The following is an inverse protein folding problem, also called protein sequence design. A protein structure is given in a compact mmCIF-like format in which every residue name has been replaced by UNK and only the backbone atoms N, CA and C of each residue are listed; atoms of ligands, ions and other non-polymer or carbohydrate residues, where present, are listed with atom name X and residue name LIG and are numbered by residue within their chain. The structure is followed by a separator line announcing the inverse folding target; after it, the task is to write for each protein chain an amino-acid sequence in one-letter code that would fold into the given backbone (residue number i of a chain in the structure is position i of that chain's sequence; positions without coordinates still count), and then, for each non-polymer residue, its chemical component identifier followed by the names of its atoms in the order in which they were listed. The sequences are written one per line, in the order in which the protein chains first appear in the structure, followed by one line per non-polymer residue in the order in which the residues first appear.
data_IF_461119746602
#
_entry.id   IF_461119746602
#
_cell.length_a   1.000
_cell.length_b   1.000
_cell.length_c   1.000
_cell.angle_alpha   90.00
_cell.angle_beta   90.00
_cell.angle_gamma   90.00
#
_symmetry.space_group_name_H-M   'P 1'
#
loop_
_entity.id
_entity.type
_entity.pdbx_description
1 polymer ?
#
# COMPACT_ATOMS: atom_id res chain seq x y z
N UNK A 1 27.89 73.35 -2.73
CA UNK A 1 26.89 73.04 -2.53
C UNK A 1 26.91 71.58 -1.80
N UNK A 2 27.28 71.43 -0.35
CA UNK A 2 27.25 70.37 0.54
C UNK A 2 25.43 69.59 0.41
N UNK A 3 25.47 68.44 0.46
CA UNK A 3 24.83 67.47 1.32
C UNK A 3 23.14 67.27 1.26
N UNK A 4 22.39 67.12 0.78
CA UNK A 4 20.99 66.55 0.80
C UNK A 4 21.02 65.34 -0.24
N UNK A 5 21.87 64.70 0.40
CA UNK A 5 20.85 63.32 -0.05
C UNK A 5 20.48 62.76 0.82
N UNK A 6 19.19 63.49 1.37
CA UNK A 6 18.25 62.33 1.83
C UNK A 6 18.27 61.35 1.39
N UNK A 7 17.96 60.56 2.51
CA UNK A 7 17.35 59.03 3.13
C UNK A 7 16.35 59.05 1.79
N UNK A 8 16.49 58.10 1.05
CA UNK A 8 15.29 57.87 -0.37
C UNK A 8 14.55 57.07 0.44
N UNK A 9 13.84 56.75 1.63
CA UNK A 9 13.53 55.57 2.29
C UNK A 9 12.40 55.77 2.14
N UNK A 10 11.46 54.57 2.00
CA UNK A 10 10.31 53.97 1.28
C UNK A 10 9.57 53.13 2.21
N UNK A 11 8.28 54.10 2.90
CA UNK A 11 7.67 53.45 3.93
C UNK A 11 6.29 52.90 3.14
N UNK A 12 6.38 51.36 3.41
CA UNK A 12 5.18 50.40 3.20
C UNK A 12 4.43 49.98 4.16
N UNK A 13 3.43 50.56 4.51
CA UNK A 13 1.86 49.90 5.33
C UNK A 13 1.20 48.28 4.95
N UNK A 14 0.87 47.96 5.56
CA UNK A 14 -0.44 46.40 4.50
C UNK A 14 -1.44 47.49 5.28
N UNK A 15 -2.58 46.79 4.37
CA UNK A 15 -3.66 47.90 3.89
C UNK A 15 -4.81 47.28 5.45
N UNK A 16 -5.38 47.93 6.22
CA UNK A 16 -6.02 48.02 8.08
C UNK A 16 -4.96 47.52 8.79
N UNK A 17 -4.55 47.63 8.60
CA UNK A 17 -2.67 47.34 10.17
C UNK A 17 -1.71 48.32 10.03
N UNK A 18 -1.37 48.28 11.37
CA UNK A 18 -0.29 49.48 11.80
C UNK A 18 0.81 49.02 11.90
N UNK A 19 1.17 47.84 11.13
CA UNK A 19 2.50 47.18 10.39
C UNK A 19 3.03 48.27 9.43
N UNK A 20 4.82 48.81 9.75
CA UNK A 20 5.17 49.54 8.52
C UNK A 20 6.47 48.91 8.87
N UNK A 21 7.05 49.12 7.50
CA UNK A 21 8.54 48.61 7.39
C UNK A 21 8.95 49.72 6.29
N UNK A 22 10.35 50.13 6.02
CA UNK A 22 11.09 51.41 5.37
C UNK A 22 12.15 49.99 4.55
N UNK A 23 12.29 50.61 3.35
CA UNK A 23 12.81 49.64 2.71
C UNK A 23 14.04 51.22 1.86
N UNK A 24 15.74 51.11 1.61
CA UNK A 24 15.93 52.23 0.37
C UNK A 24 15.59 51.92 -0.83
N UNK A 25 15.10 53.08 -1.65
CA UNK A 25 14.78 52.83 -3.16
C UNK A 25 16.18 51.89 -3.66
N UNK A 26 17.33 51.95 -3.56
CA UNK A 26 18.24 51.11 -4.02
C UNK A 26 17.90 50.19 -3.84
N UNK A 27 17.26 49.61 -3.16
CA UNK A 27 17.20 47.58 -2.45
C UNK A 27 15.82 47.50 -3.60
N UNK A 28 15.10 48.44 -3.66
CA UNK A 28 14.13 48.02 -5.17
C UNK A 28 14.73 47.93 -6.67
N UNK A 29 14.86 46.40 -6.82
CA UNK A 29 16.03 45.71 -8.00
C UNK A 29 14.55 45.12 -8.66
N UNK A 30 14.55 44.75 -10.50
CA UNK A 30 13.83 44.10 -11.16
C UNK A 30 14.39 42.97 -10.66
N UNK A 31 15.05 42.40 -9.75
CA UNK A 31 15.62 40.87 -9.87
C UNK A 31 15.12 40.48 -8.07
N UNK A 32 15.08 41.29 -7.57
CA UNK A 32 14.64 41.58 -6.15
C UNK A 32 13.51 41.59 -5.82
N UNK A 33 12.75 42.04 -6.38
CA UNK A 33 11.07 42.63 -6.07
C UNK A 33 10.56 43.26 -6.75
N UNK A 34 10.38 42.89 -8.42
CA UNK A 34 9.79 43.96 -9.41
C UNK A 34 8.70 44.60 -8.89
N UNK A 35 7.70 43.72 -8.07
CA UNK A 35 6.35 44.54 -7.92
C UNK A 35 6.19 45.43 -7.00
N UNK A 36 7.30 45.61 -5.64
CA UNK A 36 7.24 47.11 -4.95
C UNK A 36 8.50 47.90 -5.75
N UNK A 37 9.46 47.35 -6.89
CA UNK A 37 9.56 48.53 -7.37
C UNK A 37 8.88 49.09 -8.53
N UNK A 38 7.98 48.29 -9.11
CA UNK A 38 6.75 49.02 -9.87
C UNK A 38 6.14 49.68 -9.17
N UNK A 39 5.54 49.56 -7.80
CA UNK A 39 4.68 50.26 -7.08
C UNK A 39 4.58 51.67 -6.88
N UNK A 40 6.44 51.59 -6.48
CA UNK A 40 7.51 52.85 -6.34
C UNK A 40 8.28 54.01 -7.40
N UNK A 41 8.07 53.09 -8.49
CA UNK A 41 8.41 53.73 -9.62
C UNK A 41 7.52 55.03 -10.00
N UNK A 42 8.55 55.73 -10.63
CA UNK A 42 7.33 57.56 -10.29
C UNK A 42 7.71 57.13 -12.10
N UNK A 43 6.43 57.50 -12.67
CA UNK A 43 6.24 58.61 -13.88
C UNK A 43 5.44 57.75 -15.15
N UNK A 44 5.07 58.71 -15.77
CA UNK A 44 4.53 59.14 -17.42
C UNK A 44 3.62 58.09 -17.84
N UNK A 45 3.83 56.78 -17.95
CA UNK A 45 2.87 56.10 -18.21
C UNK A 45 1.99 55.61 -17.57
N UNK A 46 0.62 55.55 -18.02
CA UNK A 46 -0.46 55.75 -17.22
C UNK A 46 -0.84 54.13 -17.34
N UNK A 47 -0.19 53.08 -17.86
CA UNK A 47 -0.71 51.60 -17.78
C UNK A 47 -0.37 50.90 -17.04
N UNK A 48 0.56 51.52 -16.09
CA UNK A 48 0.87 50.48 -14.98
C UNK A 48 0.54 50.58 -13.38
N UNK A 49 -0.66 49.80 -12.62
CA UNK A 49 -0.80 49.79 -11.49
C UNK A 49 -0.16 50.88 -10.74
N UNK A 50 -0.95 51.86 -10.28
CA UNK A 50 -0.62 52.42 -8.88
C UNK A 50 -0.65 51.92 -8.02
N UNK A 51 0.02 52.18 -7.06
CA UNK A 51 -0.05 51.56 -5.04
C UNK A 51 -0.88 52.85 -4.72
N UNK A 52 -1.78 52.56 -3.95
CA UNK A 52 -2.73 53.78 -2.71
C UNK A 52 -1.64 53.79 -1.82
N UNK A 53 -1.85 54.97 -2.01
CA UNK A 53 -0.34 55.82 -1.03
C UNK A 53 -2.09 56.28 0.48
N UNK A 54 -1.48 56.54 1.35
CA UNK A 54 -1.98 56.74 2.97
C UNK A 54 -2.01 58.57 2.61
N UNK A 55 -2.03 59.08 3.65
CA UNK A 55 -2.47 60.23 4.05
C UNK A 55 -0.73 60.93 4.48
N UNK A 56 0.16 59.87 4.97
CA UNK A 56 1.50 59.82 5.21
C UNK A 56 2.00 59.82 4.17
N UNK A 57 1.97 59.64 2.97
CA UNK A 57 2.39 59.37 1.81
C UNK A 57 3.02 57.98 1.48
N UNK A 58 2.83 56.87 2.90
CA UNK A 58 3.05 55.75 2.82
C UNK A 58 2.26 54.95 1.51
N UNK A 59 3.31 53.99 1.14
CA UNK A 59 2.18 52.94 0.29
C UNK A 59 1.66 51.57 0.94
N UNK A 60 0.60 51.49 0.39
CA UNK A 60 -0.40 50.42 1.28
C UNK A 60 -0.36 49.12 -0.04
N UNK A 61 -0.47 48.29 1.20
CA UNK A 61 -0.24 46.98 0.48
C UNK A 61 -1.11 45.84 1.07
N UNK A 62 -1.45 45.40 -0.43
CA UNK A 62 -2.52 44.02 0.71
C UNK A 62 -1.68 43.03 1.26
N UNK A 63 -1.14 42.89 1.20
CA UNK A 63 -0.14 41.87 2.35
C UNK A 63 -0.14 41.17 3.63
N UNK A 64 0.68 40.69 3.71
CA UNK A 64 0.46 39.41 4.79
C UNK A 64 0.34 40.87 6.41
N UNK A 65 -0.98 40.18 6.85
CA UNK A 65 -1.52 40.79 8.20
C UNK A 65 -0.58 40.50 9.21
N UNK A 66 -0.09 39.03 9.66
CA UNK A 66 1.39 38.79 10.38
C UNK A 66 2.40 39.60 10.47
N UNK A 67 2.17 40.30 11.18
CA UNK A 67 4.19 41.05 10.98
C UNK A 67 5.03 40.74 10.95
N UNK A 68 5.28 38.85 11.53
CA UNK A 68 6.25 38.60 11.28
C UNK A 68 6.48 37.83 9.77
N UNK A 69 5.68 37.77 9.10
CA UNK A 69 5.87 37.67 7.30
C UNK A 69 6.11 38.40 6.84
N UNK A 70 5.29 39.77 7.30
CA UNK A 70 5.73 41.06 6.54
C UNK A 70 6.78 41.05 6.70
N UNK A 71 7.34 41.41 8.25
CA UNK A 71 8.68 42.02 8.37
C UNK A 71 9.79 40.76 7.09
N UNK A 72 9.19 39.71 7.99
CA UNK A 72 10.15 38.30 6.20
C UNK A 72 10.18 38.64 5.39
N UNK A 73 9.61 39.24 4.28
CA UNK A 73 9.48 39.80 3.46
C UNK A 73 10.54 41.10 2.61
N UNK A 74 9.81 41.57 3.44
CA UNK A 74 11.06 42.91 4.02
C UNK A 74 12.41 43.14 4.02
N UNK A 75 12.50 41.86 4.56
CA UNK A 75 13.82 41.80 5.10
C UNK A 75 14.44 40.63 3.62
N UNK A 76 13.70 40.14 3.52
CA UNK A 76 13.90 39.31 1.82
C UNK A 76 14.82 40.35 1.02
N UNK A 77 13.88 41.32 0.70
CA UNK A 77 14.27 42.48 -0.21
C UNK A 77 15.54 43.57 0.55
N UNK A 78 15.67 43.81 1.29
CA UNK A 78 16.50 44.35 2.21
C UNK A 78 18.08 43.90 2.02
N UNK A 79 17.52 42.45 1.99
CA UNK A 79 19.43 41.04 1.78
C UNK A 79 19.23 41.41 0.17
N UNK A 80 18.60 41.79 -0.52
CA UNK A 80 19.18 41.50 -1.99
C UNK A 80 17.94 40.36 -1.99
N UNK A 81 16.85 39.66 -2.00
CA UNK A 81 16.46 38.18 -1.98
C UNK A 81 17.65 37.28 -1.78
N UNK A 82 18.71 37.51 -1.00
CA UNK A 82 19.83 36.12 -0.13
C UNK A 82 19.50 36.15 1.46
N UNK A 83 18.61 34.64 1.44
CA UNK A 83 18.18 34.37 2.64
C UNK A 83 18.59 33.02 3.04
N UNK A 84 19.44 32.40 4.23
CA UNK A 84 19.51 31.64 4.37
C UNK A 84 18.93 30.70 5.24
N UNK A 85 18.58 29.36 5.41
CA UNK A 85 17.47 28.37 5.90
C UNK A 85 17.18 29.14 7.85
N UNK A 86 18.42 28.91 8.08
CA UNK A 86 18.54 29.24 9.72
C UNK A 86 18.04 31.07 9.88
N UNK A 87 18.43 32.03 9.10
CA UNK A 87 17.48 33.30 8.75
C UNK A 87 16.27 33.43 8.66
N UNK A 88 16.19 32.40 7.98
CA UNK A 88 14.26 32.37 7.83
C UNK A 88 13.64 31.36 8.97
N UNK A 89 14.35 30.49 10.08
CA UNK A 89 13.73 29.97 10.56
C UNK A 89 13.90 31.02 12.12
N UNK A 90 14.24 31.82 12.57
CA UNK A 90 14.69 32.75 13.26
C UNK A 90 13.58 33.74 13.24
N UNK A 91 13.50 34.33 11.91
CA UNK A 91 12.31 35.23 11.40
C UNK A 91 10.62 34.65 11.53
N UNK A 92 10.72 33.45 10.71
CA UNK A 92 9.12 32.98 10.81
C UNK A 92 9.00 32.26 12.03
N UNK A 93 8.95 32.31 13.41
CA UNK A 93 9.08 31.65 14.68
C UNK A 93 7.87 30.39 14.66
N UNK A 94 6.80 30.81 14.33
CA UNK A 94 5.20 30.37 13.76
C UNK A 94 5.08 29.93 12.43
N UNK A 95 3.62 28.51 13.23
CA UNK A 95 3.46 28.32 11.82
C UNK A 95 2.46 28.94 11.01
N UNK A 96 1.93 30.03 11.03
CA UNK A 96 0.98 30.58 10.88
C UNK A 96 2.16 31.90 10.03
N UNK A 97 3.09 32.56 10.65
CA UNK A 97 3.68 33.45 10.10
C UNK A 97 4.42 33.09 8.61
N UNK A 98 4.70 31.52 8.88
CA UNK A 98 5.31 30.82 7.83
C UNK A 98 4.32 30.88 6.40
N UNK A 99 3.07 29.85 6.82
CA UNK A 99 2.21 30.09 5.67
C UNK A 99 1.85 30.84 5.28
N UNK A 100 1.97 32.51 6.47
CA UNK A 100 1.27 33.94 5.16
C UNK A 100 2.37 34.08 4.49
N UNK A 101 3.79 34.07 5.53
CA UNK A 101 4.97 33.94 3.70
C UNK A 101 4.82 33.47 2.85
N UNK A 102 4.27 32.10 2.41
CA UNK A 102 4.21 31.47 1.19
C UNK A 102 2.97 31.39 0.70
N UNK A 103 1.89 32.63 1.62
CA UNK A 103 0.95 33.07 0.40
C UNK A 103 1.32 33.64 -0.16
N UNK A 104 1.94 35.15 0.34
CA UNK A 104 2.36 36.24 -0.30
C UNK A 104 3.78 36.11 -0.82
N UNK A 105 4.62 35.67 -1.03
CA UNK A 105 5.66 35.19 -1.55
C UNK A 105 5.59 35.67 -3.18
N UNK A 106 4.77 34.77 -3.64
CA UNK A 106 4.17 35.05 -5.33
C UNK A 106 3.82 36.46 -5.66
N UNK A 107 3.33 37.25 -4.58
CA UNK A 107 2.78 38.58 -4.20
C UNK A 107 3.76 39.54 -4.33
N UNK A 108 5.00 39.18 -3.99
CA UNK A 108 6.29 40.29 -3.81
C UNK A 108 6.92 39.54 -5.21
N UNK A 109 6.90 39.03 -6.22
CA UNK A 109 7.65 37.92 -6.70
C UNK A 109 9.32 37.79 -6.72
N UNK A 110 9.56 37.04 -5.13
CA UNK A 110 10.80 37.03 -5.03
C UNK A 110 11.46 35.96 -5.53
N UNK A 111 12.68 35.75 -5.26
CA UNK A 111 13.76 34.94 -6.42
C UNK A 111 13.59 33.47 -5.98
N UNK A 112 13.14 32.64 -7.24
CA UNK A 112 12.59 30.90 -7.11
C UNK A 112 13.07 30.09 -5.66
N UNK A 113 14.90 30.69 -5.49
CA UNK A 113 15.59 30.31 -4.23
C UNK A 113 14.82 30.46 -2.93
N UNK A 114 14.32 31.59 -2.69
CA UNK A 114 13.65 31.97 -1.45
C UNK A 114 12.32 31.13 -1.45
N UNK A 115 11.89 31.22 -2.59
CA UNK A 115 10.29 30.42 -2.41
C UNK A 115 10.07 29.08 -2.00
N UNK A 116 11.27 28.25 -2.46
CA UNK A 116 11.85 26.56 -2.29
C UNK A 116 12.42 26.92 -0.89
N UNK A 117 13.42 27.31 -0.35
CA UNK A 117 13.67 27.68 1.22
C UNK A 117 12.23 27.63 1.77
N UNK A 118 11.19 28.86 1.70
CA UNK A 118 10.11 28.66 2.82
C UNK A 118 9.34 27.58 2.68
N UNK A 119 9.18 27.00 1.38
CA UNK A 119 8.26 25.67 1.31
C UNK A 119 8.99 24.83 2.02
N UNK A 120 9.88 24.55 1.64
CA UNK A 120 11.01 23.65 2.86
C UNK A 120 10.80 23.90 4.10
N UNK A 121 11.06 25.13 4.60
CA UNK A 121 10.61 25.33 6.07
C UNK A 121 8.97 24.99 6.43
N UNK A 122 8.43 25.09 5.80
CA UNK A 122 6.43 25.22 6.00
C UNK A 122 6.32 23.55 6.46
N UNK A 123 7.24 22.79 5.01
CA UNK A 123 7.02 21.31 5.26
C UNK A 123 7.83 20.23 6.04
N UNK A 124 8.61 20.93 6.40
CA UNK A 124 9.85 20.18 7.47
C UNK A 124 9.24 20.08 8.86
N UNK A 125 8.13 20.82 8.99
CA UNK A 125 7.53 21.25 10.50
C UNK A 125 6.21 21.95 10.47
N UNK A 126 5.26 21.13 9.92
CA UNK A 126 3.68 22.04 9.92
C UNK A 126 3.22 20.91 10.83
N UNK A 127 3.09 21.82 11.67
CA UNK A 127 2.45 21.26 13.51
C UNK A 127 1.17 22.08 13.49
N UNK A 128 0.18 21.91 13.34
CA UNK A 128 -0.78 22.26 14.09
C UNK A 128 -1.82 21.16 15.20
N UNK A 129 -1.98 22.38 16.45
CA UNK A 129 -1.97 21.82 17.30
C UNK A 129 -3.64 21.31 17.49
N UNK A 130 -4.62 21.44 16.61
CA UNK A 130 -5.88 21.25 16.19
C UNK A 130 -6.45 21.69 14.97
N UNK A 131 -7.38 20.95 14.94
CA UNK A 131 -7.92 20.14 13.49
C UNK A 131 -8.44 21.67 12.96
N UNK A 132 -8.21 22.54 12.52
CA UNK A 132 -9.13 23.47 11.96
C UNK A 132 -9.93 23.54 10.43
N UNK A 133 -9.95 24.96 10.00
CA UNK A 133 -10.48 24.75 8.63
C UNK A 133 -8.58 24.50 7.37
N UNK A 134 -9.93 23.81 6.46
CA UNK A 134 -8.62 23.12 5.21
C UNK A 134 -8.12 24.69 4.90
N UNK A 135 -6.85 23.51 5.04
CA UNK A 135 -5.51 24.80 4.57
C UNK A 135 -5.88 24.35 2.81
N UNK A 136 -5.98 24.92 1.60
CA UNK A 136 -5.94 24.87 0.86
C UNK A 136 -4.38 25.34 0.28
N UNK A 137 -3.75 24.84 -0.21
CA UNK A 137 -2.22 24.68 -0.45
C UNK A 137 -2.00 24.72 -1.68
N UNK A 138 -2.80 24.60 -3.04
CA UNK A 138 -3.07 25.39 -3.82
C UNK A 138 -2.82 26.94 -4.02
N UNK A 139 -3.73 27.58 -3.22
CA UNK A 139 -3.23 28.94 -2.62
C UNK A 139 -2.09 29.39 -2.07
N UNK A 140 -1.47 28.56 -1.81
CA UNK A 140 -0.04 29.29 -1.22
C UNK A 140 1.00 28.85 -2.79
N UNK A 141 1.68 30.30 -2.27
CA UNK A 141 3.13 30.36 -3.17
C UNK A 141 4.14 29.38 -2.57
N UNK A 142 3.84 28.07 -3.13
CA UNK A 142 4.77 26.95 -2.56
C UNK A 142 5.38 26.71 -3.74
N UNK A 143 6.97 26.71 -3.50
CA UNK A 143 7.84 25.55 -4.64
C UNK A 143 7.55 24.18 -4.72
N UNK A 144 7.02 24.02 -6.30
CA UNK A 144 6.32 22.50 -5.85
C UNK A 144 7.27 21.63 -6.98
N UNK A 145 8.64 22.31 -7.40
CA UNK A 145 9.81 20.92 -7.96
C UNK A 145 10.59 21.47 -7.22
N UNK A 146 11.52 20.48 -7.70
CA UNK A 146 13.09 20.82 -7.53
C UNK A 146 14.00 21.09 -6.21
N UNK A 147 12.71 20.32 -5.43
CA UNK A 147 13.39 20.40 -3.90
C UNK A 147 14.08 19.27 -3.38
N UNK A 148 15.50 19.48 -3.07
CA UNK A 148 15.42 18.45 -2.05
C UNK A 148 15.57 18.60 -0.64
N UNK A 149 14.87 17.88 0.18
CA UNK A 149 14.19 17.93 1.68
C UNK A 149 14.66 16.34 2.35
N UNK A 150 15.45 16.60 3.89
CA UNK A 150 15.16 15.61 4.61
C UNK A 150 14.07 15.21 5.17
N UNK A 151 13.04 15.88 5.18
CA UNK A 151 11.65 15.74 5.75
C UNK A 151 10.35 16.07 5.30
N UNK A 152 9.46 16.00 4.94
CA UNK A 152 8.09 16.33 5.02
C UNK A 152 7.46 16.04 6.41
N UNK A 153 7.43 16.67 7.36
CA UNK A 153 6.34 16.66 8.77
C UNK A 153 4.88 17.16 8.53
N UNK A 154 3.80 16.68 8.61
CA UNK A 154 2.75 17.04 8.62
C UNK A 154 2.37 16.65 10.07
N UNK A 155 1.68 17.32 10.51
CA UNK A 155 1.12 16.91 11.67
C UNK A 155 -0.40 17.70 12.35
N UNK A 156 -1.42 17.45 12.95
CA UNK A 156 -2.75 17.56 12.61
C UNK A 156 -3.65 18.68 12.05
N UNK A 157 -3.08 18.33 10.89
CA UNK A 157 -3.41 19.47 9.68
C UNK A 157 -4.22 18.94 9.15
N UNK A 158 -5.55 19.75 8.34
CA UNK A 158 -6.43 19.63 7.12
C UNK A 158 -5.53 20.17 6.30
N UNK A 159 -5.29 19.34 5.20
CA UNK A 159 -4.69 19.96 4.18
C UNK A 159 -5.05 19.37 2.84
N UNK A 160 -5.24 20.04 1.92
CA UNK A 160 -6.09 19.58 0.53
C UNK A 160 -4.75 20.17 -0.51
N UNK A 161 -5.30 19.69 -1.73
CA UNK A 161 -4.42 20.28 -3.09
C UNK A 161 -3.01 20.44 -2.84
N UNK A 162 -2.27 19.96 -2.10
CA UNK A 162 -0.88 19.81 -2.32
C UNK A 162 -0.46 19.16 -3.32
N UNK A 163 0.99 19.85 -4.21
CA UNK A 163 1.26 19.21 -5.43
C UNK A 163 2.79 19.11 -5.38
N UNK A 164 3.37 18.15 -5.24
CA UNK A 164 5.06 18.01 -5.41
C UNK A 164 5.03 17.49 -7.00
N UNK A 165 6.24 17.73 -7.66
CA UNK A 165 7.02 17.49 -8.13
C UNK A 165 8.46 17.41 -8.40
N UNK A 166 9.17 16.47 -9.04
CA UNK A 166 10.80 16.47 -9.35
C UNK A 166 11.25 16.84 -7.78
N UNK A 167 11.19 16.27 -7.09
CA UNK A 167 11.77 16.77 -5.65
C UNK A 167 12.27 14.74 -4.85
N UNK A 168 13.32 14.98 -4.16
CA UNK A 168 13.79 14.50 -3.34
C UNK A 168 13.10 14.62 -1.78
N UNK A 169 12.64 13.30 -1.42
CA UNK A 169 12.15 13.62 0.35
C UNK A 169 12.86 12.35 1.15
N UNK A 170 13.85 12.31 1.74
CA UNK A 170 14.11 11.15 2.14
C UNK A 170 13.16 10.74 3.37
N UNK A 171 12.19 11.58 4.35
CA UNK A 171 11.03 11.13 5.18
C UNK A 171 9.69 12.18 4.61
N UNK A 172 8.66 11.41 4.49
CA UNK A 172 6.83 11.91 4.90
C UNK A 172 6.58 11.13 5.85
N UNK A 173 6.23 12.16 7.03
CA UNK A 173 5.50 11.72 8.28
C UNK A 173 4.19 12.43 7.63
N UNK A 174 2.87 11.68 8.12
CA UNK A 174 1.84 12.33 8.18
C UNK A 174 1.27 11.37 9.53
N UNK A 175 0.85 12.32 10.12
CA UNK A 175 0.16 12.21 11.69
C UNK A 175 -0.94 13.17 12.16
N UNK A 176 -1.54 12.13 12.68
CA UNK A 176 -3.08 13.13 12.74
C UNK A 176 -3.70 13.91 11.89
N UNK A 177 -3.86 13.47 10.80
CA UNK A 177 -3.74 14.68 9.86
C UNK A 177 -5.64 14.16 9.00
N UNK A 178 -5.92 15.10 8.15
CA UNK A 178 -6.67 14.92 7.14
C UNK A 178 -6.09 15.46 5.65
N UNK A 179 -5.95 14.46 5.09
CA UNK A 179 -4.93 14.87 3.51
C UNK A 179 -6.41 14.77 2.33
N UNK A 180 -6.52 15.82 1.40
CA UNK A 180 -7.28 15.16 0.25
C UNK A 180 -7.08 15.92 -0.50
N UNK A 181 -7.22 15.25 -1.83
CA UNK A 181 -6.58 15.70 -3.39
C UNK A 181 -5.53 16.20 -3.22
N UNK A 182 -4.14 15.72 -2.89
CA UNK A 182 -3.10 15.69 -2.77
C UNK A 182 -2.11 14.93 -3.89
N UNK A 183 -1.19 15.52 -4.81
CA UNK A 183 -0.40 14.70 -5.58
C UNK A 183 1.00 14.81 -5.24
N UNK A 184 1.29 13.69 -5.11
CA UNK A 184 3.04 13.49 -5.22
C UNK A 184 3.43 12.69 -6.64
N UNK A 185 3.77 14.03 -7.34
CA UNK A 185 3.96 12.77 -8.82
C UNK A 185 4.79 12.10 -8.70
N UNK A 186 5.03 11.03 -10.35
CA UNK A 186 5.89 9.92 -10.31
C UNK A 186 7.56 10.62 -10.43
N UNK A 187 7.62 11.92 -10.28
CA UNK A 187 9.38 12.41 -10.41
C UNK A 187 10.04 12.14 -9.25
N UNK A 188 8.65 12.23 -8.13
CA UNK A 188 9.17 12.40 -6.37
C UNK A 188 9.72 11.27 -5.65
N UNK A 189 11.23 11.05 -5.43
CA UNK A 189 11.54 10.01 -4.83
C UNK A 189 11.47 10.05 -2.91
N UNK A 190 11.01 9.36 -2.01
CA UNK A 190 11.03 8.77 -1.18
C UNK A 190 11.59 7.62 -0.56
N UNK A 191 12.37 7.48 0.65
CA UNK A 191 13.18 6.87 1.08
C UNK A 191 12.05 5.93 2.30
N UNK A 192 11.10 7.02 3.18
CA UNK A 192 10.24 6.37 3.90
C UNK A 192 9.20 6.74 4.08
N UNK A 193 7.94 6.82 3.82
CA UNK A 193 6.48 7.10 3.89
C UNK A 193 5.74 6.27 5.26
N UNK A 194 5.77 7.24 6.73
CA UNK A 194 4.92 6.97 7.41
C UNK A 194 3.66 7.68 7.46
N UNK A 195 2.00 7.12 7.85
CA UNK A 195 0.88 7.71 8.22
C UNK A 195 0.40 7.09 9.03
N UNK A 196 0.33 8.07 10.37
CA UNK A 196 -0.48 7.11 11.38
C UNK A 196 -1.55 8.58 12.12
N UNK A 197 -2.63 7.86 12.40
CA UNK A 197 -3.80 8.57 13.29
C UNK A 197 -4.48 9.14 11.83
N UNK A 198 -4.68 8.73 10.71
CA UNK A 198 -4.73 9.82 9.48
C UNK A 198 -5.76 9.90 8.61
N UNK A 199 -6.40 10.30 8.35
CA UNK A 199 -7.39 9.87 6.74
C UNK A 199 -6.85 10.47 5.78
N UNK A 200 -6.54 10.18 4.56
CA UNK A 200 -6.13 10.38 3.25
C UNK A 200 -7.25 10.02 2.00
N UNK A 201 -7.78 11.15 1.52
CA UNK A 201 -8.94 10.70 0.46
C UNK A 201 -8.58 11.23 -0.76
N UNK A 202 -8.84 10.25 -2.07
CA UNK A 202 -8.01 10.78 -2.91
C UNK A 202 -6.75 11.12 -2.86
N UNK A 203 -6.04 10.33 -2.67
CA UNK A 203 -4.74 11.26 -2.52
C UNK A 203 -3.28 9.98 -3.56
N UNK A 204 -2.47 10.82 -4.94
CA UNK A 204 -1.97 10.30 -5.66
C UNK A 204 -0.69 10.21 -4.92
N UNK A 205 -0.28 9.26 -4.79
CA UNK A 205 1.14 8.79 -4.06
C UNK A 205 1.79 8.22 -5.60
N UNK A 206 2.15 9.01 -6.35
CA UNK A 206 2.67 8.14 -7.64
C UNK A 206 4.09 8.52 -7.23
N UNK A 207 4.60 8.76 -6.37
CA UNK A 207 5.89 8.65 -5.69
C UNK A 207 6.96 7.34 -5.64
N UNK A 208 7.84 7.69 -6.13
CA UNK A 208 9.18 6.34 -5.60
C UNK A 208 9.11 6.26 -4.24
N UNK A 209 8.20 5.73 -3.54
CA UNK A 209 8.37 5.17 -1.87
C UNK A 209 9.13 3.73 -2.09
N UNK A 210 10.21 3.84 -1.07
CA UNK A 210 11.09 2.72 -1.08
C UNK A 210 10.20 1.46 -0.12
N UNK A 211 9.29 2.47 0.96
CA UNK A 211 8.84 1.68 1.89
C UNK A 211 7.85 2.99 2.01
N UNK A 212 6.63 1.88 2.43
CA UNK A 212 5.04 3.18 3.20
C UNK A 212 4.71 1.94 4.29
N UNK A 213 4.45 3.09 5.49
CA UNK A 213 3.58 2.49 6.26
C UNK A 213 2.44 3.53 6.89
N UNK A 214 1.56 2.22 7.19
CA UNK A 214 0.21 2.97 7.59
C UNK A 214 -0.15 2.41 8.59
N UNK A 215 -0.52 3.16 9.77
CA UNK A 215 -1.07 2.20 10.98
C UNK A 215 -1.53 3.22 11.98
N UNK A 216 -1.94 2.15 12.87
CA UNK A 216 -2.55 3.55 14.06
C UNK A 216 -4.26 3.75 13.92
N UNK A 217 -5.13 3.20 13.58
CA UNK A 217 -6.44 3.72 12.96
C UNK A 217 -6.34 4.69 11.78
N UNK A 218 -5.10 4.50 10.84
CA UNK A 218 -5.58 5.76 9.85
C UNK A 218 -6.55 4.63 8.80
N UNK A 219 -7.24 5.97 8.00
CA UNK A 219 -8.44 5.55 7.37
C UNK A 219 -7.69 6.12 5.76
N UNK A 220 -7.50 5.05 5.30
CA UNK A 220 -7.28 5.51 3.46
C UNK A 220 -7.93 4.99 2.66
N UNK A 221 -8.47 5.98 1.91
CA UNK A 221 -9.58 5.73 1.04
C UNK A 221 -9.48 6.74 -0.50
N UNK A 222 -9.73 5.94 -1.42
CA UNK A 222 -9.33 6.28 -3.16
C UNK A 222 -7.96 6.90 -3.38
N UNK A 223 -7.14 6.10 -2.72
CA UNK A 223 -5.81 6.59 -3.22
C UNK A 223 -5.41 5.95 -4.28
N UNK A 224 -4.25 6.91 -4.85
CA UNK A 224 -3.43 5.60 -5.56
C UNK A 224 -1.84 5.27 -4.86
N UNK A 225 -1.73 3.95 -4.21
CA UNK A 225 -0.40 4.07 -3.59
C UNK A 225 0.85 3.46 -4.48
N UNK A 226 1.33 3.77 -4.58
CA UNK A 226 2.94 3.20 -5.04
C UNK A 226 4.01 2.97 -4.49
N UNK A 227 4.66 1.61 -4.67
CA UNK A 227 5.76 1.44 -3.45
C UNK A 227 6.85 0.70 -3.88
N UNK A 228 8.44 0.22 -3.43
CA UNK A 228 9.18 -0.34 -4.62
C UNK A 228 9.24 -0.99 -3.57
N UNK A 229 9.22 -1.00 -2.44
CA UNK A 229 10.16 -2.41 -1.67
C UNK A 229 8.90 -3.14 -0.69
N UNK A 230 8.20 -2.38 -0.18
CA UNK A 230 7.53 -2.47 1.44
C UNK A 230 6.70 -2.13 1.98
N UNK A 231 5.19 -2.95 1.66
CA UNK A 231 4.02 -1.75 2.07
C UNK A 231 3.68 -2.25 3.42
N UNK A 232 3.51 -1.41 4.75
CA UNK A 232 3.33 -2.12 5.96
C UNK A 232 2.00 -1.55 6.70
N UNK A 233 0.91 -2.30 6.18
CA UNK A 233 -0.19 -2.04 7.25
C UNK A 233 -1.09 -2.42 8.22
N UNK A 234 -1.30 -1.70 9.52
CA UNK A 234 -1.47 -2.09 10.95
C UNK A 234 -2.58 -1.21 11.28
N UNK A 235 -3.59 -2.30 11.94
CA UNK A 235 -4.52 -1.37 12.66
C UNK A 235 -5.55 -0.45 12.18
N UNK A 236 -5.58 -0.64 10.63
CA UNK A 236 -5.98 0.47 10.10
C UNK A 236 -7.08 -0.10 8.72
N UNK A 237 -7.86 0.70 8.07
CA UNK A 237 -8.23 0.65 6.56
C UNK A 237 -8.10 1.22 5.54
N UNK A 238 -8.29 0.60 4.56
CA UNK A 238 -8.27 1.02 3.16
C UNK A 238 -9.70 0.51 2.25
N UNK A 239 -10.18 1.85 1.30
CA UNK A 239 -11.33 1.59 0.77
C UNK A 239 -11.12 1.71 -0.46
N UNK A 240 -11.22 0.99 -1.59
CA UNK A 240 -10.89 1.26 -3.05
C UNK A 240 -9.70 1.67 -3.31
N UNK A 241 -8.94 1.49 -2.58
CA UNK A 241 -7.16 1.68 -3.07
C UNK A 241 -6.71 1.20 -4.15
N UNK A 242 -5.56 1.62 -5.25
CA UNK A 242 -5.07 1.09 -6.03
C UNK A 242 -3.33 1.15 -5.34
N UNK A 243 -2.88 0.42 -6.33
CA UNK A 243 -1.74 -0.20 -5.80
C UNK A 243 -0.83 0.06 -7.05
N UNK A 244 0.14 0.63 -7.83
CA UNK A 244 0.84 0.60 -8.46
C UNK A 244 2.65 0.48 -8.31
N UNK A 245 3.27 0.09 -9.59
CA UNK A 245 4.75 -0.06 -9.33
C UNK A 245 5.36 -1.45 -8.85
N UNK A 246 4.85 -2.31 -10.06
CA UNK A 246 5.40 -3.80 -9.63
C UNK A 246 6.62 -4.01 -10.95
N UNK A 247 5.99 -4.21 -12.37
CA UNK A 247 6.43 -4.57 -13.82
C UNK A 247 7.60 -3.35 -14.58
N UNK A 248 6.85 -2.53 -14.33
CA UNK A 248 8.39 -1.01 -15.03
C UNK A 248 9.06 -0.67 -14.61
N UNK A 249 8.72 -0.70 -13.53
CA UNK A 249 9.93 -0.03 -12.17
C UNK A 249 11.20 -1.31 -11.71
N UNK A 250 11.44 -2.44 -12.01
CA UNK A 250 11.78 -3.52 -11.34
C UNK A 250 13.12 -3.23 -11.80
N UNK A 251 14.21 -2.94 -10.99
CA UNK A 251 15.70 -3.56 -11.32
C UNK A 251 15.31 -5.03 -10.66
N UNK A 252 16.33 -6.13 -11.75
CA UNK A 252 16.20 -7.66 -11.99
C UNK A 252 16.25 -7.99 -10.22
N UNK A 253 15.34 -8.58 -10.15
CA UNK A 253 15.14 -10.05 -8.69
C UNK A 253 14.67 -8.87 -7.49
N UNK A 254 14.27 -7.93 -7.28
CA UNK A 254 13.87 -7.08 -6.43
C UNK A 254 12.35 -7.79 -6.12
N UNK A 255 12.32 -8.49 -4.74
CA UNK A 255 11.20 -8.51 -4.47
C UNK A 255 10.34 -7.46 -3.56
N UNK A 256 8.92 -7.89 -4.38
CA UNK A 256 8.20 -6.21 -3.55
C UNK A 256 6.94 -6.84 -2.50
N UNK A 257 7.11 -6.48 -1.25
CA UNK A 257 6.00 -7.28 -0.38
C UNK A 257 5.20 -6.56 0.43
N UNK A 258 3.86 -6.73 1.00
CA UNK A 258 3.21 -5.94 1.53
C UNK A 258 2.75 -7.08 2.62
N UNK A 259 2.62 -6.20 3.47
CA UNK A 259 2.08 -7.01 4.97
C UNK A 259 1.05 -6.69 5.68
N UNK A 260 -0.06 -6.97 5.92
CA UNK A 260 -1.25 -6.18 6.26
C UNK A 260 -1.73 -7.12 7.80
N UNK A 261 -1.64 -6.27 8.79
CA UNK A 261 -1.99 -6.59 10.61
C UNK A 261 -3.42 -6.30 10.99
N UNK A 262 -4.05 -7.11 11.30
CA UNK A 262 -5.24 -6.45 11.88
C UNK A 262 -5.86 -4.97 11.03
N UNK A 263 -5.53 -5.34 9.89
CA UNK A 263 -6.18 -4.23 9.09
C UNK A 263 -7.87 -4.77 7.80
N UNK A 264 -8.33 -3.72 7.84
CA UNK A 264 -9.58 -3.71 7.17
C UNK A 264 -9.40 -3.55 5.43
N UNK A 265 -9.49 -4.50 4.24
CA UNK A 265 -9.02 -3.84 2.95
C UNK A 265 -10.71 -3.86 2.52
N UNK A 266 -11.50 -3.26 2.04
CA UNK A 266 -12.77 -3.00 1.28
C UNK A 266 -12.80 -2.40 -0.12
N UNK A 267 -13.49 -3.12 -0.93
CA UNK A 267 -13.51 -3.43 -2.51
C UNK A 267 -12.48 -4.18 -2.82
N UNK A 268 -12.89 -4.40 -4.03
CA UNK A 268 -11.91 -5.23 -5.43
C UNK A 268 -10.64 -4.64 -5.54
N UNK A 269 -9.32 -5.46 -4.48
CA UNK A 269 -8.47 -4.50 -4.32
C UNK A 269 -7.30 -5.29 -5.17
N UNK A 270 -6.57 -4.73 -6.11
CA UNK A 270 -5.30 -5.21 -6.69
C UNK A 270 -4.42 -5.15 -5.85
N UNK A 271 -3.32 -6.15 -5.56
CA UNK A 271 -2.43 -7.14 -4.81
C UNK A 271 -0.93 -7.29 -5.35
N UNK A 272 -0.34 -6.18 -6.34
CA UNK A 272 0.51 -6.22 -7.08
C UNK A 272 2.23 -6.81 -6.43
N UNK A 273 1.70 -7.51 -5.92
CA UNK A 273 3.04 -8.04 -4.66
C UNK A 273 3.18 -9.22 -4.80
N UNK A 274 4.79 -9.74 -4.80
CA UNK A 274 5.50 -10.29 -5.25
C UNK A 274 5.26 -11.71 -3.63
N UNK A 275 4.94 -10.87 -2.68
CA UNK A 275 4.63 -11.97 -1.40
C UNK A 275 3.79 -10.82 -0.56
N UNK A 276 2.39 -11.26 -0.27
CA UNK A 276 1.60 -10.61 0.89
C UNK A 276 1.52 -11.67 1.74
N UNK A 277 1.73 -10.51 2.89
CA UNK A 277 1.19 -11.26 4.66
C UNK A 277 0.00 -10.81 4.68
N UNK A 278 -0.63 -11.84 5.51
CA UNK A 278 -1.93 -10.80 6.34
C UNK A 278 -1.67 -11.74 7.37
N UNK A 279 -1.88 -10.89 8.34
CA UNK A 279 -2.57 -11.73 9.96
C UNK A 279 -3.43 -10.96 10.61
N UNK A 280 -4.62 -11.40 10.65
CA UNK A 280 -6.08 -10.98 11.34
C UNK A 280 -6.28 -9.87 10.43
N UNK A 281 -6.22 -9.94 9.13
CA UNK A 281 -6.74 -9.27 8.04
C UNK A 281 -8.09 -9.70 7.44
N UNK A 282 -9.12 -8.41 7.40
CA UNK A 282 -10.30 -9.04 6.72
C UNK A 282 -10.89 -8.12 5.19
N UNK A 283 -11.14 -9.04 4.67
CA UNK A 283 -11.13 -8.48 3.60
C UNK A 283 -13.33 -8.53 3.05
N UNK A 284 -13.31 -7.34 2.77
CA UNK A 284 -14.83 -6.74 2.01
C UNK A 284 -15.05 -6.97 0.91
N UNK A 285 -13.97 -6.93 0.24
CA UNK A 285 -14.48 -7.21 -1.45
C UNK A 285 -14.79 -8.13 -1.61
N UNK A 286 -14.89 -8.96 -2.98
CA UNK A 286 -15.50 -10.00 -3.73
C UNK A 286 -14.44 -10.69 -4.29
N UNK A 287 -12.98 -9.94 -4.82
CA UNK A 287 -12.13 -10.52 -5.82
C UNK A 287 -10.47 -9.63 -4.87
N UNK A 288 -9.47 -10.38 -5.18
CA UNK A 288 -8.30 -9.88 -4.97
C UNK A 288 -7.69 -10.18 -6.42
N UNK A 289 -7.19 -9.88 -7.11
CA UNK A 289 -6.43 -9.67 -8.52
C UNK A 289 -5.29 -9.91 -8.14
N UNK A 290 -4.24 -11.16 -8.13
CA UNK A 290 -3.10 -10.95 -8.13
C UNK A 290 -2.41 -11.00 -9.38
N UNK A 291 -1.91 -9.62 -10.00
CA UNK A 291 -1.59 -9.45 -11.04
C UNK A 291 -0.06 -10.22 -11.49
N UNK A 292 0.65 -10.69 -11.05
CA UNK A 292 2.01 -11.36 -10.81
C UNK A 292 1.86 -12.79 -10.86
N UNK A 293 2.49 -13.34 -11.43
CA UNK A 293 3.02 -14.83 -11.46
C UNK A 293 4.04 -14.91 -10.50
N UNK A 294 2.87 -16.52 -9.73
CA UNK A 294 4.11 -17.13 -8.83
C UNK A 294 4.46 -16.19 -7.80
N UNK A 295 3.54 -15.27 -7.59
CA UNK A 295 2.63 -14.58 -6.37
C UNK A 295 2.24 -15.49 -5.14
N UNK A 296 3.00 -14.98 -3.66
CA UNK A 296 2.48 -15.53 -2.81
C UNK A 296 1.81 -15.02 -1.47
N UNK A 297 0.75 -15.73 -1.41
CA UNK A 297 -0.23 -14.91 -0.45
C UNK A 297 -0.38 -15.76 1.01
N UNK A 298 0.39 -15.48 2.36
CA UNK A 298 0.05 -16.16 3.05
C UNK A 298 -0.78 -15.18 4.20
N UNK A 299 -1.39 -16.37 4.85
CA UNK A 299 -2.65 -16.00 5.72
C UNK A 299 -2.93 -16.56 6.76
N UNK A 300 -2.34 -15.69 8.29
CA UNK A 300 -1.67 -16.49 9.54
C UNK A 300 -2.95 -15.63 10.30
N UNK A 301 -2.97 -16.72 11.20
CA UNK A 301 -4.17 -16.56 12.88
C UNK A 301 -5.00 -15.78 12.51
N UNK A 302 -6.16 -16.39 11.08
CA UNK A 302 -6.95 -15.87 10.85
C UNK A 302 -8.42 -16.61 11.26
N UNK A 303 -9.82 -16.39 11.03
CA UNK A 303 -11.21 -16.51 10.78
C UNK A 303 -11.34 -16.16 9.55
N UNK A 304 -11.40 -16.67 8.38
CA UNK A 304 -11.41 -16.88 7.25
C UNK A 304 -13.51 -16.52 6.92
N UNK A 305 -13.65 -15.97 7.21
CA UNK A 305 -15.31 -15.43 6.48
C UNK A 305 -15.97 -15.72 4.98
N UNK A 306 -14.60 -14.65 4.67
CA UNK A 306 -14.74 -14.56 2.91
C UNK A 306 -13.09 -14.86 2.67
N UNK A 307 -12.63 -15.35 1.39
CA UNK A 307 -11.76 -15.63 0.87
C UNK A 307 -12.51 -14.69 -0.62
N UNK A 308 -12.05 -13.96 -1.06
CA UNK A 308 -12.20 -12.96 -2.08
C UNK A 308 -11.54 -14.50 -3.41
N UNK A 309 -12.19 -14.54 -4.55
CA UNK A 309 -12.05 -15.04 -5.49
C UNK A 309 -10.44 -14.65 -6.22
N UNK A 310 -9.85 -15.61 -6.36
CA UNK A 310 -8.16 -14.92 -6.49
C UNK A 310 -8.11 -15.19 -7.58
N UNK A 311 -7.98 -14.14 -8.72
CA UNK A 311 -7.74 -14.26 -10.05
C UNK A 311 -6.22 -14.35 -10.29
N UNK A 312 -5.83 -15.21 -11.04
CA UNK A 312 -4.49 -14.77 -11.51
C UNK A 312 -4.24 -15.89 -12.63
N UNK A 313 -3.64 -15.33 -13.98
CA UNK A 313 -2.89 -15.93 -14.79
C UNK A 313 -1.83 -17.18 -14.80
N UNK A 314 -1.42 -17.60 -13.43
CA UNK A 314 -0.66 -18.66 -13.02
C UNK A 314 -0.80 -19.38 -11.75
N UNK A 315 -0.12 -20.42 -11.29
CA UNK A 315 -0.60 -21.02 -10.32
C UNK A 315 0.24 -19.90 -8.79
N UNK A 316 -1.03 -19.39 -8.24
CA UNK A 316 -0.70 -18.78 -6.90
C UNK A 316 -0.01 -19.67 -6.15
N UNK A 317 0.45 -19.19 -4.91
CA UNK A 317 0.96 -20.38 -3.62
C UNK A 317 -0.11 -19.75 -3.17
N UNK A 318 -0.89 -20.27 -2.30
CA UNK A 318 -1.55 -20.06 -0.70
C UNK A 318 -1.17 -20.55 0.24
N UNK A 319 -0.55 -19.98 1.21
CA UNK A 319 -0.20 -20.50 2.48
C UNK A 319 -1.41 -20.17 3.46
N UNK A 320 -2.00 -21.25 4.29
CA UNK A 320 -2.91 -21.23 5.27
C UNK A 320 -2.34 -21.36 6.61
N UNK A 321 -1.55 -20.56 7.49
CA UNK A 321 -1.04 -20.92 9.00
C UNK A 321 -1.76 -20.64 10.28
N UNK A 322 -2.36 -21.57 10.84
CA UNK A 322 -3.01 -21.42 12.21
C UNK A 322 -4.65 -20.57 11.46
N UNK A 323 -5.32 -21.27 10.99
CA UNK A 323 -6.49 -20.61 10.18
C UNK A 323 -7.50 -21.08 10.31
N UNK A 324 -9.03 -20.67 10.67
CA UNK A 324 -10.24 -21.18 10.65
C UNK A 324 -10.88 -20.41 9.28
N UNK A 325 -11.24 -21.91 8.40
CA UNK A 325 -12.40 -21.44 7.03
C UNK A 325 -13.65 -21.39 7.71
N UNK A 326 -14.33 -20.67 7.29
CA UNK A 326 -15.63 -20.70 8.56
C UNK A 326 -16.57 -20.56 7.59
N UNK A 327 -16.35 -20.45 6.16
CA UNK A 327 -17.21 -20.69 4.78
C UNK A 327 -17.07 -21.61 3.57
N UNK A 328 -17.80 -22.32 3.31
CA UNK A 328 -18.10 -22.50 1.79
C UNK A 328 -17.13 -22.01 0.63
N UNK A 329 -15.35 -22.48 0.51
CA UNK A 329 -14.84 -22.27 -0.35
C UNK A 329 -14.65 -22.97 -1.94
N UNK A 330 -14.17 -22.46 -2.84
CA UNK A 330 -13.41 -23.09 -4.08
C UNK A 330 -12.22 -22.50 -4.35
N UNK A 331 -11.20 -23.14 -4.24
CA UNK A 331 -9.61 -23.70 -4.56
C UNK A 331 -9.48 -24.02 -6.02
N UNK A 332 -8.94 -22.86 -7.14
CA UNK A 332 -9.32 -23.32 -8.04
C UNK A 332 -7.51 -22.46 -8.81
N UNK A 333 -6.88 -24.06 -8.87
CA UNK A 333 -5.38 -23.57 -10.01
C UNK A 333 -4.82 -22.97 -9.30
N UNK A 334 -4.53 -23.22 -7.66
CA UNK A 334 -3.75 -22.78 -6.90
C UNK A 334 -2.69 -23.81 -6.45
N UNK A 335 -1.37 -23.38 -5.82
CA UNK A 335 -0.49 -23.90 -5.04
C UNK A 335 -0.69 -24.49 -3.69
N UNK A 336 -1.24 -24.92 -2.61
CA UNK A 336 -1.76 -24.80 -1.56
C UNK A 336 -0.74 -25.40 -0.41
N UNK A 337 -1.01 -24.61 0.91
CA UNK A 337 0.25 -24.58 1.63
C UNK A 337 -0.59 -24.83 3.36
N UNK A 338 -0.94 -25.82 3.75
CA UNK A 338 -1.50 -26.16 5.30
C UNK A 338 -0.86 -26.49 6.42
N UNK A 339 -0.89 -25.48 7.23
CA UNK A 339 -0.54 -25.92 8.65
C UNK A 339 -1.19 -25.07 9.93
N UNK A 340 -2.10 -26.22 10.34
CA UNK A 340 -3.23 -26.34 11.34
C UNK A 340 -3.89 -25.24 10.96
N UNK A 341 -4.76 -25.55 10.06
CA UNK A 341 -5.89 -25.42 9.23
C UNK A 341 -6.99 -26.10 9.37
N UNK A 342 -8.61 -25.47 9.77
CA UNK A 342 -9.54 -26.24 10.29
C UNK A 342 -10.84 -25.52 9.04
N UNK A 343 -11.58 -26.03 8.91
CA UNK A 343 -12.46 -26.29 7.77
C UNK A 343 -14.01 -26.44 8.78
N UNK A 344 -15.00 -25.32 7.93
CA UNK A 344 -15.91 -25.57 9.20
C UNK A 344 -17.43 -26.08 8.05
N UNK A 345 -17.05 -25.77 6.80
CA UNK A 345 -18.03 -25.83 5.74
C UNK A 345 -17.32 -26.98 5.04
N UNK A 346 -18.34 -27.60 3.90
CA UNK A 346 -17.41 -28.18 2.74
C UNK A 346 -16.84 -26.95 1.90
N UNK A 347 -15.94 -27.67 1.27
CA UNK A 347 -14.97 -26.64 0.27
C UNK A 347 -14.66 -27.41 -0.81
N UNK A 348 -14.45 -26.96 -2.36
CA UNK A 348 -14.42 -27.38 -3.34
C UNK A 348 -12.88 -26.79 -3.84
N UNK A 349 -12.24 -27.93 -4.11
CA UNK A 349 -10.46 -27.70 -4.78
C UNK A 349 -10.60 -28.37 -6.13
N UNK A 350 -10.04 -27.56 -6.75
CA UNK A 350 -10.00 -27.80 -8.49
C UNK A 350 -8.75 -27.68 -8.77
N UNK A 351 -8.09 -28.79 -9.68
CA UNK A 351 -6.67 -28.36 -10.47
C UNK A 351 -5.66 -27.58 -9.14
N UNK A 352 -5.70 -28.31 -8.15
CA UNK A 352 -5.04 -27.55 -7.01
C UNK A 352 -3.56 -28.37 -6.71
N UNK A 353 -2.22 -27.97 -6.44
CA UNK A 353 -1.53 -28.90 -5.85
C UNK A 353 -1.08 -28.58 -4.23
N UNK A 354 -0.74 -29.59 -3.64
CA UNK A 354 0.00 -29.60 -2.22
C UNK A 354 1.36 -30.29 -2.51
N UNK A 355 2.53 -29.15 -2.46
CA UNK A 355 3.54 -29.55 -2.65
C UNK A 355 3.94 -30.48 -1.66
N UNK A 356 3.94 -30.29 -0.46
CA UNK A 356 4.18 -30.30 0.94
C UNK A 356 3.12 -31.26 1.72
N UNK A 357 3.39 -32.13 2.91
CA UNK A 357 2.63 -33.11 3.02
C UNK A 357 1.51 -32.38 4.16
N UNK A 358 0.09 -33.17 3.19
CA UNK A 358 -0.56 -32.38 4.67
C UNK A 358 -1.30 -33.26 5.83
N UNK A 359 -1.12 -32.43 6.99
CA UNK A 359 -1.00 -33.15 8.45
C UNK A 359 -2.16 -32.58 8.90
N UNK A 360 -2.80 -33.84 9.98
CA UNK A 360 -4.00 -33.15 11.12
C UNK A 360 -4.96 -32.12 10.05
N UNK A 361 -4.88 -32.51 9.03
CA UNK A 361 -6.29 -31.72 8.84
C UNK A 361 -7.19 -32.63 8.68
N UNK A 362 -8.66 -31.93 9.17
CA UNK A 362 -10.17 -32.02 9.32
C UNK A 362 -10.56 -31.78 7.98
N UNK A 363 -11.61 -32.75 7.19
CA UNK A 363 -11.96 -31.91 5.67
C UNK A 363 -13.41 -32.15 6.11
N UNK A 364 -14.60 -31.35 6.20
CA UNK A 364 -15.92 -31.33 6.81
C UNK A 364 -16.56 -32.55 5.47
N UNK A 365 -17.43 -33.11 5.46
CA UNK A 365 -18.21 -34.18 4.89
C UNK A 365 -18.75 -32.99 3.91
N UNK A 366 -18.56 -33.82 2.43
CA UNK A 366 -18.85 -33.59 1.10
C UNK A 366 -18.10 -32.18 0.44
N UNK A 367 -16.74 -32.83 0.84
CA UNK A 367 -15.88 -31.61 0.27
C UNK A 367 -15.53 -32.42 -0.96
N UNK A 368 -15.38 -31.40 -2.08
CA UNK A 368 -14.94 -32.13 -3.26
C UNK A 368 -13.37 -31.95 -4.03
N UNK A 369 -12.42 -32.76 -4.12
CA UNK A 369 -11.51 -32.43 -5.00
C UNK A 369 -11.18 -33.38 -6.29
N UNK A 370 -11.13 -32.20 -7.38
CA UNK A 370 -11.04 -32.51 -8.73
C UNK A 370 -9.63 -32.03 -8.81
N UNK A 371 -8.87 -32.98 -9.55
CA UNK A 371 -7.59 -33.28 -10.26
C UNK A 371 -6.65 -32.74 -9.08
N UNK A 372 -6.91 -32.71 -7.76
CA UNK A 372 -6.01 -32.04 -6.75
C UNK A 372 -4.55 -32.93 -6.63
N UNK A 373 -3.55 -32.83 -7.34
CA UNK A 373 -2.06 -33.52 -6.44
C UNK A 373 -1.69 -33.29 -5.59
N UNK A 374 -1.39 -34.05 -4.58
CA UNK A 374 -1.04 -34.24 -2.71
C UNK A 374 0.23 -34.74 -3.03
N UNK A 375 1.49 -34.38 -3.91
CA UNK A 375 3.06 -35.00 -3.69
C UNK A 375 3.47 -35.63 -2.75
N UNK A 376 3.62 -34.94 -1.98
CA UNK A 376 4.02 -35.62 -0.43
C UNK A 376 3.54 -36.28 0.54
N UNK A 377 1.65 -36.32 -0.28
CA UNK A 377 0.45 -37.48 0.46
C UNK A 377 0.02 -36.69 1.60
N UNK A 378 -1.31 -37.45 2.18
CA UNK A 378 -1.54 -37.10 3.07
C UNK A 378 -1.55 -37.82 4.45
N UNK A 379 -1.51 -37.13 5.87
CA UNK A 379 -1.05 -37.98 6.82
C UNK A 379 -2.01 -37.11 8.23
N UNK A 380 -2.25 -38.22 8.98
CA UNK A 380 -3.35 -38.03 10.33
C UNK A 380 -4.65 -37.21 9.90
N UNK A 381 -4.80 -37.45 8.27
CA UNK A 381 -6.08 -36.45 7.98
C UNK A 381 -7.57 -37.37 7.82
N UNK A 382 -8.58 -36.70 8.23
CA UNK A 382 -9.96 -37.36 8.49
C UNK A 382 -10.81 -36.37 6.97
N UNK A 383 -11.44 -37.48 6.59
CA UNK A 383 -12.10 -37.02 5.78
C UNK A 383 -13.32 -38.31 5.74
N UNK A 384 -14.56 -37.46 5.50
CA UNK A 384 -15.98 -38.55 6.05
C UNK A 384 -16.80 -38.04 4.58
N UNK A 385 -17.21 -38.77 3.43
CA UNK A 385 -18.22 -38.22 2.47
C UNK A 385 -17.66 -37.45 1.33
N UNK A 386 -16.50 -37.50 1.37
CA UNK A 386 -16.03 -36.43 0.45
C UNK A 386 -15.46 -37.10 -0.48
N UNK A 387 -15.37 -36.38 -1.89
CA UNK A 387 -15.27 -36.72 -3.24
C UNK A 387 -14.23 -36.41 -3.98
N UNK A 388 -13.42 -37.59 -4.63
CA UNK A 388 -12.15 -37.14 -5.22
C UNK A 388 -12.14 -37.33 -6.63
N UNK A 389 -11.61 -36.50 -7.57
CA UNK A 389 -11.89 -37.32 -8.73
C UNK A 389 -10.59 -36.71 -9.50
N UNK A 390 -10.00 -37.85 -10.25
CA UNK A 390 -8.94 -37.83 -10.95
C UNK A 390 -7.53 -36.91 -9.85
N UNK A 391 -7.63 -37.54 -8.91
CA UNK A 391 -6.46 -36.39 -7.81
C UNK A 391 -5.26 -37.73 -7.92
N UNK A 392 -4.55 -37.33 -7.32
CA UNK A 392 -2.92 -38.02 -7.09
C UNK A 392 -2.59 -37.78 -5.64
N UNK A 393 -3.07 -38.98 -4.71
CA UNK A 393 -2.98 -39.09 -3.00
C UNK A 393 -0.95 -39.29 -3.06
N UNK A 394 -0.43 -38.57 -3.99
CA UNK A 394 1.20 -39.01 -3.41
C UNK A 394 1.89 -40.56 -3.83
N UNK A 395 3.05 -39.93 -3.31
CA UNK A 395 4.34 -40.60 -3.51
C UNK A 395 5.09 -40.96 -2.47
N UNK A 396 5.22 -42.50 -2.60
CA UNK A 396 5.92 -43.19 -1.49
C UNK A 396 4.72 -43.71 -0.17
N UNK A 397 6.21 -44.28 0.88
CA UNK A 397 5.29 -45.24 1.74
C UNK A 397 4.13 -44.38 2.76
N UNK A 398 4.42 -43.58 3.26
CA UNK A 398 4.22 -42.45 3.86
C UNK A 398 2.75 -41.74 4.03
N UNK A 399 2.73 -42.06 2.31
CA UNK A 399 1.67 -40.53 1.57
C UNK A 399 0.22 -40.92 1.96
N UNK A 400 -0.65 -42.02 2.76
CA UNK A 400 -1.80 -41.67 3.17
C UNK A 400 -1.51 -42.31 5.04
N UNK A 401 -0.47 -42.46 5.69
CA UNK A 401 -0.04 -42.60 6.77
C UNK A 401 -1.29 -41.75 7.75
N UNK A 402 -2.03 -42.88 8.51
CA UNK A 402 -2.63 -42.58 10.04
C UNK A 402 -3.99 -41.90 9.56
N UNK A 403 -4.25 -41.63 7.71
CA UNK A 403 -5.65 -41.41 7.54
C UNK A 403 -6.59 -41.93 7.78
N UNK A 404 -8.24 -41.06 8.55
CA UNK A 404 -9.39 -42.11 8.29
C UNK A 404 -10.21 -41.53 7.50
N UNK A 405 -10.17 -41.72 6.03
CA UNK A 405 -11.21 -41.49 4.87
C UNK A 405 -12.15 -42.53 4.70
N UNK A 406 -13.31 -42.01 4.94
CA UNK A 406 -14.70 -43.03 5.45
C UNK A 406 -16.00 -42.97 4.56
N UNK A 407 -16.39 -43.53 3.92
CA UNK A 407 -17.63 -43.20 2.99
C UNK A 407 -17.34 -42.39 1.86
N UNK A 408 -16.26 -42.09 1.20
CA UNK A 408 -15.71 -40.96 0.61
C UNK A 408 -16.06 -41.78 -1.55
N UNK A 409 -15.92 -41.01 -1.94
CA UNK A 409 -16.06 -41.60 -3.35
C UNK A 409 -14.74 -41.54 -4.33
N UNK A 410 -13.72 -41.94 -4.57
CA UNK A 410 -12.91 -42.11 -5.24
C UNK A 410 -13.09 -42.21 -6.84
N UNK A 411 -12.64 -41.21 -7.91
CA UNK A 411 -12.76 -41.59 -9.73
C UNK A 411 -11.90 -41.24 -10.08
N UNK A 412 -11.30 -41.74 -10.92
CA UNK A 412 -10.06 -42.31 -11.78
C UNK A 412 -8.74 -41.60 -10.71
N UNK A 413 -8.52 -42.11 -9.14
CA UNK A 413 -7.56 -41.24 -8.70
C UNK A 413 -6.46 -41.95 -8.30
N UNK A 414 -5.13 -41.58 -8.65
CA UNK A 414 -3.91 -42.66 -8.07
C UNK A 414 -3.60 -42.56 -6.92
N UNK A 415 -2.72 -43.62 -6.16
CA UNK A 415 -2.40 -44.05 -4.63
C UNK A 415 -1.40 -44.27 -4.74
N UNK A 416 -0.78 -44.12 -3.75
CA UNK A 416 0.81 -44.32 -3.57
C UNK A 416 0.81 -46.27 -3.73
N UNK A 417 2.21 -46.50 -3.55
CA UNK A 417 2.49 -48.05 -3.61
C UNK A 417 2.79 -48.00 -2.56
N UNK A 418 2.74 -48.74 -1.32
CA UNK A 418 2.74 -49.18 0.10
C UNK A 418 3.53 -50.55 0.60
N UNK A 419 4.68 -50.36 1.28
CA UNK A 419 5.37 -51.54 1.14
C UNK A 419 5.07 -52.65 2.38
N UNK A 420 6.17 -53.19 3.13
CA UNK A 420 5.38 -54.46 4.16
C UNK A 420 5.23 -53.79 5.38
N UNK A 421 5.88 -52.83 5.58
CA UNK A 421 5.53 -52.07 7.15
C UNK A 421 4.93 -50.49 6.76
N UNK A 422 4.29 -50.40 5.85
CA UNK A 422 3.69 -48.99 6.03
C UNK A 422 2.27 -48.86 7.01
N UNK A 423 2.46 -47.72 7.98
CA UNK A 423 1.34 -47.47 8.35
C UNK A 423 -0.29 -47.91 7.51
N UNK A 424 -1.13 -47.81 8.34
CA UNK A 424 -2.68 -47.92 8.01
C UNK A 424 -3.23 -46.91 7.97
N UNK A 425 -3.95 -46.79 6.21
CA UNK A 425 -5.04 -46.00 5.93
C UNK A 425 -6.34 -46.76 6.44
N UNK A 426 -6.97 -46.06 7.22
CA UNK A 426 -8.53 -46.49 6.92
C UNK A 426 -9.62 -46.05 5.75
N UNK A 427 -9.94 -46.62 5.20
CA UNK A 427 -10.93 -46.36 3.48
C UNK A 427 -12.43 -46.80 3.56
N UNK A 428 -12.70 -47.42 4.94
CA UNK A 428 -13.94 -47.93 5.09
C UNK A 428 -15.08 -47.43 4.41
N UNK A 429 -15.95 -47.94 3.60
CA UNK A 429 -17.30 -47.73 3.00
C UNK A 429 -16.98 -46.95 2.17
N UNK A 430 -15.74 -46.82 1.04
CA UNK A 430 -15.10 -46.02 0.50
C UNK A 430 -15.57 -46.62 -0.99
N UNK A 431 -16.04 -45.92 -1.67
CA UNK A 431 -16.34 -45.76 -3.53
C UNK A 431 -15.13 -45.60 -4.53
N UNK A 432 -14.55 -46.95 -4.64
CA UNK A 432 -13.49 -46.95 -6.00
C UNK A 432 -14.06 -47.27 -7.18
N UNK A 433 -13.96 -46.09 -8.06
CA UNK A 433 -14.16 -45.98 -9.51
C UNK A 433 -13.23 -45.80 -10.54
N UNK A 434 -12.53 -46.79 -11.05
CA UNK A 434 -11.17 -46.36 -12.10
C UNK A 434 -10.03 -46.06 -11.26
N UNK A 435 -9.56 -46.37 -10.19
CA UNK A 435 -8.72 -45.95 -10.05
C UNK A 435 -7.70 -46.79 -9.96
N UNK A 436 -6.51 -46.65 -9.64
CA UNK A 436 -4.94 -46.96 -9.87
C UNK A 436 -3.75 -46.88 -9.27
N UNK A 437 -3.29 -47.51 -8.55
CA UNK A 437 -2.54 -47.47 -8.02
C UNK A 437 -0.66 -47.16 -8.89
N UNK A 438 -0.29 -46.30 -8.20
CA UNK A 438 1.59 -45.64 -8.88
C UNK A 438 2.48 -46.83 -8.20
N UNK A 439 2.80 -47.61 -9.16
CA UNK A 439 4.28 -49.10 -8.82
C UNK A 439 5.73 -47.97 -8.17
N UNK A 440 6.32 -47.94 -6.90
CA UNK A 440 7.43 -47.11 -6.75
C UNK A 440 8.66 -48.35 -7.31
N UNK A 441 9.33 -48.24 -8.11
CA UNK A 441 10.33 -48.49 -8.56
C UNK A 441 11.27 -48.17 -9.60
N UNK A 442 12.25 -48.92 -10.28
CA UNK A 442 13.22 -48.38 -11.41
C UNK A 442 12.38 -48.68 -12.39
N UNK A 443 10.89 -49.33 -12.89
CA UNK A 443 10.08 -48.71 -13.84
C UNK A 443 8.60 -48.15 -13.25
N UNK A 444 7.87 -47.25 -13.60
CA UNK A 444 6.55 -46.30 -13.25
C UNK A 444 6.08 -47.24 -14.14
N UNK A 445 4.74 -47.91 -13.59
CA UNK A 445 3.90 -48.85 -14.21
C UNK A 445 2.39 -48.53 -13.37
N UNK A 446 1.81 -48.17 -14.05
CA UNK A 446 0.61 -47.73 -13.15
C UNK A 446 -0.72 -49.11 -13.00
N UNK A 447 -0.99 -49.87 -12.28
CA UNK A 447 -1.47 -50.75 -12.54
C UNK A 447 -3.07 -50.72 -11.82
N UNK A 448 -3.98 -51.21 -12.23
CA UNK A 448 -5.51 -51.19 -12.01
C UNK A 448 -5.46 -51.69 -10.31
N UNK A 449 -6.54 -51.39 -10.05
CA UNK A 449 -6.80 -51.33 -8.29
C UNK A 449 -7.82 -52.42 -7.95
N UNK A 450 -8.00 -53.32 -9.47
CA UNK A 450 -8.70 -54.34 -8.75
C UNK A 450 -7.27 -55.62 -8.70
N UNK A 451 -6.49 -55.31 -9.35
CA UNK A 451 -5.56 -56.39 -9.84
C UNK A 451 -4.54 -57.29 -8.60
N UNK A 452 -4.43 -56.26 -7.52
CA UNK A 452 -3.87 -57.12 -6.20
C UNK A 452 -4.79 -56.92 -5.14
N UNK A 453 -5.38 -57.17 -4.65
CA UNK A 453 -6.09 -57.86 -2.90
C UNK A 453 -4.94 -58.03 -1.81
N UNK A 454 -3.49 -58.24 -2.39
CA UNK A 454 -2.54 -58.06 -1.60
C UNK A 454 -2.15 -57.13 -1.04
N UNK A 455 -1.75 -55.67 -2.02
CA UNK A 455 -1.39 -54.77 -1.23
C UNK A 455 -2.34 -53.93 -0.43
N UNK A 456 -3.70 -54.13 -0.82
CA UNK A 456 -5.02 -54.05 -0.08
C UNK A 456 -4.82 -54.33 1.34
N UNK A 457 -4.25 -55.10 1.60
CA UNK A 457 -4.29 -55.56 3.26
C UNK A 457 -4.30 -55.14 4.30
N UNK A 458 -3.63 -54.08 3.97
CA UNK A 458 -2.99 -53.22 5.04
C UNK A 458 -4.24 -51.82 4.98
N UNK A 459 -4.88 -51.65 4.02
CA UNK A 459 -5.86 -50.45 4.41
C UNK A 459 -7.30 -51.04 5.43
N UNK A 460 -7.91 -50.34 6.46
CA UNK A 460 -9.23 -50.89 6.38
C UNK A 460 -10.22 -50.33 5.03
N UNK A 461 -10.77 -51.66 4.58
CA UNK A 461 -11.38 -51.69 3.26
C UNK A 461 -12.90 -52.61 4.16
N UNK A 462 -13.05 -51.67 5.25
CA UNK A 462 -14.31 -52.74 5.42
C UNK A 462 -15.82 -51.90 4.70
N UNK A 463 -16.12 -52.97 4.15
CA UNK A 463 -17.45 -52.16 3.04
C UNK A 463 -17.27 -51.02 2.06
N UNK A 464 -16.03 -51.48 1.67
CA UNK A 464 -15.79 -50.97 0.30
C UNK A 464 -16.41 -51.47 -0.84
N UNK A 465 -16.10 -50.58 -2.08
CA UNK A 465 -17.00 -51.42 -3.42
C UNK A 465 -15.63 -50.66 -3.99
N UNK A 466 -15.42 -51.38 -5.37
CA UNK A 466 -14.17 -51.18 -6.38
C UNK A 466 -15.31 -51.50 -7.53
N UNK A 467 -14.89 -51.08 -8.48
CA UNK A 467 -15.58 -51.00 -9.67
C UNK A 467 -14.67 -50.47 -10.68
N UNK A 468 -13.96 -50.93 -12.09
CA UNK A 468 -13.70 -50.32 -13.50
C UNK A 468 -14.90 -49.42 -13.38
N UNK A 469 -13.72 -48.53 -14.00
CA UNK A 469 -14.65 -47.23 -15.18
C UNK A 469 -15.00 -48.12 -16.21
N UNK A 470 -15.87 -48.44 -16.52
CA UNK A 470 -16.70 -48.78 -18.01
C UNK A 470 -16.04 -48.10 -18.72
N UNK A 471 -15.32 -48.46 -19.55
CA UNK A 471 -15.07 -47.67 -20.84
C UNK A 471 -16.10 -46.65 -21.43
N UNK A 472 -15.48 -45.34 -21.15
CA UNK A 472 -16.21 -44.63 -21.61
C UNK A 472 -15.32 -44.48 -23.19
N UNK A 473 -15.99 -44.98 -23.97
CA UNK A 473 -15.74 -44.79 -25.13
C UNK A 473 -15.82 -43.58 -25.77
#
# INVERSE_FOLDING_TARGET
GGDDVANDEISFVVRGESTTAKLQRSMLTNEVCPVLLALVADRADASMPQGDRDSQGRYILDGPSNPHAFFFLMECVRKGGEMTFTEMSDRLPDVFSRMEACRHVDYFMLPGANKALLTKLLLQSLVIESMGEAIDASRMGLCRSDMIMDKIHLEGVYLRRLHIENSHVQNVVIRRCHIAECEFALSVTACEVHISKSKLEGVNTSMFAAMITIEDGSDIQCCNIRVVEELHVRDSQLHKCTFQGCDEDRKDRQVVSATFTNAQIHGDIPLPFDKIVCERTYFHGGRLHMTIGGASITLSKSRIMSLPAIDSDTHVNLCLDDCQVLEQFRFDRMKLHFKNVRFSKPCEFVDVLFPERVCDVTFPRTCRFVQARFLAGLHACIASGCVFEGCNLGHGQDALSGCLLTHCSFRSCRFPFLEADSPVANLSYCDFVGCRIQGGGQFPHEESFIIKSYWLRKWNLAGATVSEAAELA
#
